data_IF_985177305122
#
_entry.id   IF_985177305122
#
_cell.length_a   1.000
_cell.length_b   1.000
_cell.length_c   1.000
_cell.angle_alpha   90.00
_cell.angle_beta   90.00
_cell.angle_gamma   90.00
#
_symmetry.space_group_name_H-M   'P 1'
#
loop_
_entity.id
_entity.type
_entity.pdbx_description
1 polymer ?
#
# COMPACT_ATOMS: atom_id res chain seq x y z
N UNK A 1 -49.90 -42.84 26.04
CA UNK A 1 -49.01 -42.60 26.94
C UNK A 1 -47.89 -42.60 26.24
N UNK A 2 -46.73 -42.04 26.22
CA UNK A 2 -45.56 -42.25 25.91
C UNK A 2 -45.23 -41.77 24.36
N UNK A 3 -44.63 -40.86 23.82
CA UNK A 3 -43.45 -39.93 23.84
C UNK A 3 -42.78 -40.25 23.22
N UNK A 4 -42.47 -38.82 22.16
CA UNK A 4 -41.38 -39.04 21.89
C UNK A 4 -40.31 -39.72 21.27
N UNK A 5 -39.66 -38.99 19.86
CA UNK A 5 -38.89 -37.99 19.57
C UNK A 5 -38.44 -38.10 17.88
N UNK A 6 -38.65 -36.81 17.71
CA UNK A 6 -37.81 -36.31 15.86
C UNK A 6 -36.66 -36.68 15.62
N UNK A 7 -36.60 -37.11 14.26
CA UNK A 7 -35.69 -37.02 13.74
C UNK A 7 -35.83 -35.58 12.58
N UNK A 8 -35.42 -35.07 12.70
CA UNK A 8 -35.24 -33.60 11.85
C UNK A 8 -33.71 -33.61 11.18
N UNK A 9 -33.24 -33.53 9.56
CA UNK A 9 -32.20 -32.34 9.35
C UNK A 9 -30.87 -33.18 9.54
N UNK A 10 -30.60 -33.96 8.82
CA UNK A 10 -29.25 -34.40 8.49
C UNK A 10 -28.88 -33.47 7.03
N UNK A 11 -29.52 -32.13 6.88
CA UNK A 11 -28.92 -31.30 6.07
C UNK A 11 -27.37 -30.69 6.37
N UNK A 12 -26.48 -31.76 6.06
CA UNK A 12 -25.08 -31.26 6.51
C UNK A 12 -24.69 -30.22 5.30
N UNK A 13 -25.03 -29.44 5.70
CA UNK A 13 -25.03 -27.62 4.64
C UNK A 13 -23.15 -27.81 4.68
N UNK A 14 -22.74 -28.23 3.67
CA UNK A 14 -21.71 -28.18 3.81
C UNK A 14 -20.76 -26.29 4.57
N UNK A 15 -20.24 -26.37 5.36
CA UNK A 15 -19.64 -24.84 5.89
C UNK A 15 -18.33 -25.32 5.27
N UNK A 16 -18.77 -24.84 4.05
CA UNK A 16 -17.10 -24.26 3.30
C UNK A 16 -16.56 -23.36 4.20
N UNK A 17 -15.32 -23.43 4.43
CA UNK A 17 -14.51 -22.76 5.16
C UNK A 17 -14.23 -21.16 5.13
N UNK A 18 -15.56 -20.49 5.40
CA UNK A 18 -15.66 -18.77 5.28
C UNK A 18 -14.13 -18.46 6.52
N UNK A 19 -12.79 -18.76 5.66
CA UNK A 19 -12.06 -17.80 6.53
C UNK A 19 -12.80 -16.34 6.49
N UNK A 20 -12.34 -15.67 7.18
CA UNK A 20 -12.77 -14.42 7.21
C UNK A 20 -11.78 -14.01 6.16
N UNK A 21 -12.90 -13.71 4.59
CA UNK A 21 -12.50 -13.06 3.47
C UNK A 21 -12.03 -11.15 3.80
N UNK A 22 -10.82 -11.54 3.72
CA UNK A 22 -10.15 -10.50 4.52
C UNK A 22 -9.59 -9.66 3.11
N UNK A 23 -9.88 -8.40 2.46
CA UNK A 23 -9.44 -7.34 1.56
C UNK A 23 -8.33 -6.47 1.38
N UNK A 24 -7.84 -6.25 0.80
CA UNK A 24 -6.47 -5.49 0.99
C UNK A 24 -6.33 -4.46 -0.11
N UNK A 25 -6.29 -3.12 0.06
CA UNK A 25 -6.11 -2.27 -1.17
C UNK A 25 -5.09 -1.47 -0.55
N UNK A 26 -4.08 -1.30 -1.56
CA UNK A 26 -2.67 -0.40 -1.78
C UNK A 26 -2.56 0.71 -2.43
N UNK A 27 -1.99 2.14 -1.85
CA UNK A 27 -1.53 2.60 -3.30
C UNK A 27 -0.39 3.24 -2.54
N UNK A 28 0.94 3.68 -3.51
CA UNK A 28 1.95 4.32 -2.55
C UNK A 28 2.02 5.55 -3.48
N UNK A 29 2.37 6.49 -3.29
CA UNK A 29 3.15 7.58 -3.74
C UNK A 29 4.41 8.48 -2.62
N UNK A 30 4.55 9.38 -3.73
CA UNK A 30 5.94 10.30 -3.75
C UNK A 30 4.85 11.70 -2.70
N UNK A 31 6.40 12.18 -1.64
CA UNK A 31 5.49 13.43 -1.13
C UNK A 31 6.51 14.19 -1.62
N UNK A 32 6.85 15.40 -1.83
CA UNK A 32 7.72 16.04 -1.95
C UNK A 32 8.09 15.91 -3.84
N UNK A 33 8.91 16.87 -4.45
CA UNK A 33 9.55 16.82 -5.51
C UNK A 33 10.49 15.39 -5.87
N UNK A 34 10.17 14.85 -7.09
CA UNK A 34 11.17 13.74 -7.41
C UNK A 34 12.63 14.74 -7.90
N UNK A 35 13.56 14.21 -7.27
CA UNK A 35 14.46 14.57 -7.72
C UNK A 35 15.79 13.53 -8.19
N UNK A 36 14.98 12.51 -8.34
CA UNK A 36 16.07 11.76 -9.02
C UNK A 36 16.46 11.89 -10.37
N UNK A 37 18.09 11.73 -10.46
CA UNK A 37 18.51 12.06 -11.72
C UNK A 37 18.22 10.83 -13.01
N UNK A 38 17.20 11.66 -14.00
CA UNK A 38 16.81 10.62 -14.88
C UNK A 38 17.74 9.74 -16.02
N UNK A 39 19.03 9.98 -15.54
CA UNK A 39 19.91 9.25 -16.26
C UNK A 39 20.72 7.89 -15.64
N UNK A 40 20.29 7.93 -14.20
CA UNK A 40 20.81 7.49 -12.97
C UNK A 40 20.32 5.88 -13.14
N UNK A 41 20.93 5.04 -13.35
CA UNK A 41 20.61 3.44 -13.19
C UNK A 41 21.60 2.67 -12.23
N UNK A 42 21.21 1.60 -11.97
CA UNK A 42 21.95 0.23 -11.11
C UNK A 42 22.50 1.39 -10.49
N UNK A 43 24.17 1.10 -9.83
CA UNK A 43 25.02 1.72 -8.67
C UNK A 43 24.66 3.10 -8.49
N UNK A 44 24.07 4.00 -9.22
CA UNK A 44 24.41 5.14 -9.30
C UNK A 44 22.71 5.59 -8.42
N UNK A 45 21.56 4.90 -8.35
CA UNK A 45 20.45 4.95 -7.49
C UNK A 45 20.80 4.74 -6.47
N UNK A 46 21.36 4.00 -5.94
CA UNK A 46 21.64 3.38 -4.39
C UNK A 46 22.88 4.43 -3.96
N UNK A 47 24.01 4.98 -4.74
CA UNK A 47 24.92 5.63 -4.20
C UNK A 47 25.15 6.61 -4.09
N UNK A 48 24.29 7.67 -4.75
CA UNK A 48 23.94 8.35 -5.12
C UNK A 48 22.82 9.81 -3.99
N UNK A 49 22.81 10.05 -2.76
CA UNK A 49 21.63 10.33 -2.16
C UNK A 49 20.52 10.95 -2.76
N UNK A 50 20.88 11.69 -3.98
CA UNK A 50 19.64 12.85 -4.99
C UNK A 50 18.50 11.68 -5.49
N UNK A 51 19.47 10.18 -5.65
CA UNK A 51 18.29 9.47 -6.35
C UNK A 51 17.70 8.05 -5.00
N UNK A 52 17.86 8.70 -3.56
CA UNK A 52 17.46 7.27 -2.55
C UNK A 52 15.94 7.21 -2.52
N UNK A 53 15.20 8.56 -2.98
CA UNK A 53 13.84 8.31 -3.33
C UNK A 53 13.66 7.12 -4.20
N UNK A 54 13.75 6.57 -5.21
CA UNK A 54 14.16 5.71 -5.99
C UNK A 54 14.49 4.28 -5.78
N UNK A 55 15.98 4.37 -5.24
CA UNK A 55 16.39 3.57 -4.50
C UNK A 55 15.12 2.88 -3.29
N UNK A 56 14.86 3.48 -2.46
CA UNK A 56 13.60 3.02 -1.64
C UNK A 56 12.80 2.56 -2.09
N UNK A 57 11.99 3.14 -3.28
CA UNK A 57 10.94 2.35 -3.97
C UNK A 57 11.20 0.98 -5.01
N UNK A 58 12.60 0.91 -5.65
CA UNK A 58 13.07 -0.52 -5.77
C UNK A 58 13.16 -1.41 -4.69
N UNK A 59 13.28 -0.87 -3.36
CA UNK A 59 13.72 -2.20 -2.22
C UNK A 59 12.59 -2.60 -2.11
N UNK A 60 11.34 -1.48 -1.90
CA UNK A 60 10.13 -2.07 -1.63
C UNK A 60 9.11 -2.26 -2.59
N UNK A 61 9.43 -2.33 -4.03
CA UNK A 61 9.30 -3.40 -5.04
C UNK A 61 9.54 -4.68 -4.98
N UNK A 62 10.68 -4.83 -4.79
CA UNK A 62 11.52 -5.95 -4.82
C UNK A 62 11.10 -6.81 -3.28
N UNK A 63 11.08 -6.28 -2.44
CA UNK A 63 10.57 -7.03 -1.14
C UNK A 63 9.17 -7.54 -1.33
N UNK A 64 8.13 -6.36 -2.22
CA UNK A 64 7.09 -7.01 -2.58
C UNK A 64 6.96 -8.32 -3.30
N UNK A 65 7.97 -8.13 -4.54
CA UNK A 65 8.04 -9.32 -5.79
C UNK A 65 8.61 -10.70 -4.68
N UNK A 66 9.55 -10.61 -3.78
CA UNK A 66 10.20 -12.03 -3.14
C UNK A 66 8.98 -12.69 -2.35
N UNK A 67 7.37 -12.08 -1.80
CA UNK A 67 6.72 -13.12 -1.60
C UNK A 67 5.43 -12.31 -2.37
N UNK A 68 5.66 -12.43 -3.85
CA UNK A 68 4.53 -12.07 -4.17
C UNK A 68 3.35 -11.07 -4.36
N UNK A 69 3.95 -10.30 -3.52
CA UNK A 69 3.04 -9.42 -3.38
C UNK A 69 2.37 -8.53 -4.54
N UNK A 70 1.32 -9.09 -5.40
CA UNK A 70 1.00 -8.71 -6.82
C UNK A 70 -0.70 -8.58 -6.63
N UNK A 71 -1.32 -7.67 -6.40
CA UNK A 71 -2.58 -7.21 -6.47
C UNK A 71 -3.26 -8.33 -7.61
N UNK A 72 -4.39 -9.26 -7.09
CA UNK A 72 -5.73 -9.57 -8.11
C UNK A 72 -6.40 -8.11 -8.68
N UNK A 73 -7.26 -9.33 -9.56
CA UNK A 73 -8.88 -8.36 -10.09
C UNK A 73 -8.91 -7.36 -9.34
N UNK A 74 -9.01 -5.97 -9.80
CA UNK A 74 -9.93 -4.72 -9.18
C UNK A 74 -8.86 -4.13 -7.93
N UNK A 75 -7.21 -4.93 -8.20
CA UNK A 75 -6.35 -4.18 -7.23
C UNK A 75 -6.40 -4.63 -6.44
N UNK A 76 -6.87 -5.68 -5.76
CA UNK A 76 -7.55 -6.10 -4.42
C UNK A 76 -6.50 -7.44 -3.85
N UNK A 77 -5.49 -7.77 -2.86
CA UNK A 77 -4.96 -8.32 -2.20
C UNK A 77 -6.21 -9.29 -1.29
N UNK A 78 -6.34 -10.52 -1.21
CA UNK A 78 -7.04 -11.74 -0.78
C UNK A 78 -6.27 -12.63 0.58
N UNK A 79 -5.24 -12.12 0.50
CA UNK A 79 -4.07 -13.10 1.15
C UNK A 79 -3.42 -12.11 2.44
N UNK A 80 -3.86 -11.58 3.74
CA UNK A 80 -3.45 -10.98 4.54
C UNK A 80 -1.78 -11.37 4.79
N UNK A 81 -1.26 -12.63 4.63
CA UNK A 81 -0.40 -13.18 4.75
C UNK A 81 0.91 -12.51 3.87
N UNK A 82 0.65 -12.90 2.67
CA UNK A 82 1.42 -11.98 1.76
C UNK A 82 1.67 -10.47 1.81
N UNK A 83 0.62 -9.58 1.95
CA UNK A 83 0.49 -8.07 2.68
C UNK A 83 1.87 -8.22 4.11
N UNK A 84 1.31 -9.13 5.07
CA UNK A 84 2.30 -9.20 6.04
C UNK A 84 3.59 -9.41 5.85
N UNK A 85 3.91 -10.33 5.14
CA UNK A 85 5.15 -11.15 5.08
C UNK A 85 5.84 -9.86 3.78
N UNK A 86 5.10 -8.93 2.95
CA UNK A 86 5.79 -7.63 2.13
C UNK A 86 6.22 -6.89 3.52
N UNK A 87 5.24 -6.42 4.28
CA UNK A 87 5.69 -5.97 5.35
C UNK A 87 6.91 -5.91 5.92
N UNK A 88 6.93 -7.41 6.67
CA UNK A 88 8.21 -7.74 7.66
C UNK A 88 9.35 -7.63 6.80
N UNK A 89 9.32 -7.84 5.36
CA UNK A 89 10.37 -7.73 4.69
C UNK A 89 11.15 -6.19 3.80
N UNK A 90 10.20 -5.32 4.03
CA UNK A 90 10.76 -4.28 3.99
C UNK A 90 11.42 -3.45 5.57
N UNK A 91 10.49 -3.74 6.73
CA UNK A 91 10.71 -3.77 7.99
C UNK A 91 12.00 -4.40 8.48
N UNK A 92 12.55 -5.64 8.29
CA UNK A 92 13.75 -6.22 8.08
C UNK A 92 15.03 -5.83 7.43
N UNK A 93 14.00 -4.48 5.99
CA UNK A 93 15.74 -4.31 5.63
C UNK A 93 16.87 -3.64 5.69
N UNK A 94 18.20 -3.48 6.16
CA UNK A 94 19.03 -3.05 6.95
C UNK A 94 19.41 -1.92 6.39
N UNK A 95 18.67 -1.71 5.18
CA UNK A 95 18.61 0.44 4.91
C UNK A 95 17.65 1.05 5.15
N UNK A 96 16.82 0.22 5.93
CA UNK A 96 15.80 1.12 6.72
C UNK A 96 15.79 1.24 8.02
N UNK A 97 15.57 2.35 8.84
CA UNK A 97 15.33 2.16 10.26
C UNK A 97 13.92 2.71 10.29
N UNK A 98 13.46 1.48 11.47
CA UNK A 98 12.24 2.29 12.07
C UNK A 98 12.66 3.23 13.28
N UNK A 99 11.63 4.40 12.56
CA UNK A 99 11.79 5.74 13.28
C UNK A 99 11.09 5.68 14.06
N UNK A 100 9.31 5.90 13.79
CA UNK A 100 8.42 5.54 15.00
C UNK A 100 7.19 4.46 14.43
N UNK A 101 6.38 3.81 15.08
CA UNK A 101 5.35 3.01 15.02
C UNK A 101 4.58 3.75 15.78
N UNK A 102 3.49 4.17 15.86
CA UNK A 102 2.27 4.76 16.40
C UNK A 102 1.22 3.79 16.78
N UNK A 103 0.64 3.98 18.09
CA UNK A 103 0.06 3.14 18.84
C UNK A 103 -1.44 3.20 17.87
N UNK A 104 -2.00 1.87 17.67
CA UNK A 104 -3.24 2.31 16.86
C UNK A 104 -4.22 3.21 17.62
N UNK A 105 -4.94 4.03 16.71
CA UNK A 105 -5.93 5.11 17.51
C UNK A 105 -7.06 4.15 16.44
N UNK A 106 -8.06 4.83 17.19
CA UNK A 106 -9.95 4.46 17.06
C UNK A 106 -10.57 5.45 17.17
N UNK A 107 -11.21 5.38 15.68
CA UNK A 107 -12.33 6.41 16.07
C UNK A 107 -13.76 5.48 15.62
N UNK A 108 -15.39 6.29 15.45
CA UNK A 108 -16.35 6.08 15.20
C UNK A 108 -17.11 6.47 14.06
N UNK A 109 -17.29 5.35 12.87
CA UNK A 109 -18.01 6.06 11.85
C UNK A 109 -19.66 5.51 12.25
N UNK A 110 -20.19 6.33 11.38
CA UNK A 110 -21.91 6.34 11.24
C UNK A 110 -22.46 5.91 9.83
N UNK A 111 -20.94 5.57 9.26
CA UNK A 111 -20.99 4.90 7.34
C UNK A 111 -21.16 6.20 6.25
N UNK A 112 -20.91 7.28 6.32
CA UNK A 112 -20.64 8.30 6.03
C UNK A 112 -19.04 8.06 5.39
N UNK A 113 -19.27 8.73 3.75
CA UNK A 113 -17.85 8.33 3.55
C UNK A 113 -17.10 10.25 4.00
N UNK A 114 -17.57 10.91 3.56
CA UNK A 114 -17.08 12.27 4.00
C UNK A 114 -16.62 12.27 5.74
N UNK A 115 -17.32 11.87 6.69
CA UNK A 115 -16.57 11.78 8.15
C UNK A 115 -16.04 10.53 7.71
N UNK A 116 -16.05 9.81 7.88
CA UNK A 116 -14.44 8.66 7.42
C UNK A 116 -13.27 9.76 7.01
N UNK A 117 -13.47 10.51 6.01
CA UNK A 117 -12.07 11.62 5.76
C UNK A 117 -11.92 12.49 6.68
N UNK A 118 -12.95 13.19 7.52
CA UNK A 118 -12.77 14.42 8.89
C UNK A 118 -11.96 13.33 9.82
N UNK A 119 -12.45 12.24 10.02
CA UNK A 119 -12.04 11.54 11.40
C UNK A 119 -10.79 11.38 10.59
N UNK A 120 -10.34 10.82 9.71
CA UNK A 120 -8.73 10.73 9.45
C UNK A 120 -8.08 11.69 9.69
N UNK A 121 -8.55 13.31 8.93
CA UNK A 121 -7.70 14.46 8.72
C UNK A 121 -7.40 14.61 10.38
N UNK A 122 -8.54 14.38 11.17
CA UNK A 122 -8.29 14.93 12.61
C UNK A 122 -7.07 13.56 14.07
N UNK A 123 -7.64 12.86 13.36
CA UNK A 123 -6.50 12.11 14.15
C UNK A 123 -5.04 12.22 13.46
N UNK A 124 -4.86 12.60 12.63
CA UNK A 124 -3.63 12.85 11.99
C UNK A 124 -3.27 14.24 12.68
N UNK A 125 -3.83 15.11 12.45
CA UNK A 125 -3.38 16.68 13.27
C UNK A 125 -3.36 16.35 14.83
N UNK A 126 -4.36 15.71 15.12
CA UNK A 126 -4.09 15.44 17.02
C UNK A 126 -2.83 14.55 17.05
N UNK A 127 -2.40 13.48 16.42
CA UNK A 127 -1.52 12.86 16.53
C UNK A 127 0.10 13.06 16.69
N UNK A 128 -0.01 13.38 15.67
CA UNK A 128 1.32 13.35 14.51
C UNK A 128 1.86 14.47 14.07
N UNK A 129 1.20 15.61 15.06
CA UNK A 129 1.91 17.43 14.60
C UNK A 129 2.13 17.40 13.49
N UNK A 130 1.20 17.11 12.09
CA UNK A 130 1.46 17.39 10.97
C UNK A 130 0.77 18.60 10.18
N UNK A 131 1.62 19.14 9.26
CA UNK A 131 1.34 20.25 8.84
C UNK A 131 -0.51 19.82 8.29
N UNK A 132 -1.58 20.89 8.27
CA UNK A 132 -2.87 20.19 8.51
C UNK A 132 -2.97 19.96 7.01
N UNK A 133 -2.07 20.03 6.04
CA UNK A 133 -2.55 19.90 4.26
C UNK A 133 -1.84 18.25 4.29
N UNK A 134 -0.63 17.93 4.89
CA UNK A 134 -0.82 16.81 5.00
C UNK A 134 -1.46 15.66 5.26
N UNK A 135 -1.96 16.59 6.67
CA UNK A 135 -3.27 14.88 7.40
C UNK A 135 -4.65 14.97 6.22
N UNK A 136 -4.88 16.16 5.54
CA UNK A 136 -5.55 16.40 4.75
C UNK A 136 -5.52 15.55 3.16
N UNK A 137 -4.42 15.55 2.94
CA UNK A 137 -3.97 14.54 1.75
C UNK A 137 -4.04 13.25 1.67
N UNK A 138 -3.30 12.88 2.96
CA UNK A 138 -3.87 11.30 3.48
C UNK A 138 -5.28 11.07 3.29
N UNK A 139 -5.90 11.64 4.19
CA UNK A 139 -7.09 11.47 4.28
C UNK A 139 -7.95 11.08 3.08
N UNK A 140 -7.79 12.47 2.33
CA UNK A 140 -8.53 12.51 0.99
C UNK A 140 -7.81 10.93 0.32
N UNK A 141 -6.46 10.38 -0.10
CA UNK A 141 -6.57 9.17 -0.30
C UNK A 141 -6.74 8.31 0.25
N UNK A 142 -7.34 8.01 1.41
CA UNK A 142 -7.85 6.95 1.86
C UNK A 142 -9.25 7.14 1.53
N UNK A 143 -10.19 7.88 1.26
CA UNK A 143 -11.09 8.24 0.94
C UNK A 143 -11.83 7.71 -1.01
N UNK A 144 -10.84 7.93 -1.41
CA UNK A 144 -10.10 7.79 -2.73
C UNK A 144 -10.24 6.37 -3.50
N UNK A 145 -9.24 5.44 -1.86
CA UNK A 145 -8.58 4.12 -1.84
C UNK A 145 -10.15 3.42 -1.99
N UNK A 146 -11.26 3.70 -0.82
CA UNK A 146 -12.14 3.18 -0.97
C UNK A 146 -12.94 2.78 -2.38
N UNK A 147 -13.50 1.72 -2.30
CA UNK A 147 -14.15 1.09 -3.70
C UNK A 147 -15.54 2.08 -3.98
N UNK A 148 -16.32 2.31 -5.26
CA UNK A 148 -17.52 2.64 -5.24
C UNK A 148 -18.63 1.39 -5.41
N UNK A 149 -17.71 0.72 -5.86
CA UNK A 149 -18.33 -0.77 -6.69
C UNK A 149 -17.62 -2.16 -7.29
N UNK A 150 -17.89 -3.05 -6.69
CA UNK A 150 -17.16 -4.11 -6.80
C UNK A 150 -17.63 -4.87 -7.50
N UNK A 151 -16.62 -5.27 -8.55
CA UNK A 151 -17.43 -6.54 -9.73
C UNK A 151 -16.93 -8.07 -9.21
N UNK A 152 -16.03 -8.24 -8.61
CA UNK A 152 -15.61 -9.42 -8.29
C UNK A 152 -16.03 -9.89 -7.33
N UNK A 153 -16.43 -11.19 -7.35
CA UNK A 153 -17.24 -11.52 -6.03
C UNK A 153 -16.91 -11.89 -4.59
N UNK A 154 -15.91 -12.64 -5.17
CA UNK A 154 -14.78 -12.75 -3.56
C UNK A 154 -14.27 -11.49 -2.84
N UNK A 155 -14.43 -10.14 -3.38
CA UNK A 155 -14.49 -9.23 -3.20
C UNK A 155 -15.59 -8.15 -2.38
N UNK A 156 -16.54 -8.76 -3.23
CA UNK A 156 -18.25 -8.77 -2.75
C UNK A 156 -18.65 -9.04 -1.12
N UNK A 157 -17.87 -10.21 -1.32
CA UNK A 157 -18.04 -11.47 -0.03
C UNK A 157 -16.80 -11.38 1.52
N UNK A 158 -16.15 -10.10 0.84
CA UNK A 158 -14.91 -9.77 1.95
C UNK A 158 -15.60 -8.93 2.91
N UNK A 159 -15.59 -8.90 4.17
CA UNK A 159 -16.13 -7.81 4.82
C UNK A 159 -15.15 -7.54 5.59
N UNK A 160 -13.78 -7.65 6.21
CA UNK A 160 -12.69 -6.75 6.21
C UNK A 160 -11.88 -6.49 5.68
N UNK A 161 -11.55 -5.05 5.82
CA UNK A 161 -10.62 -4.67 5.10
C UNK A 161 -9.90 -3.81 5.90
N UNK A 162 -8.09 -3.80 4.59
CA UNK A 162 -7.45 -3.11 5.17
C UNK A 162 -7.32 -2.05 3.50
N UNK A 163 -7.39 -0.84 4.13
CA UNK A 163 -6.57 -0.21 2.85
C UNK A 163 -5.38 0.81 3.48
N UNK A 164 -4.49 0.61 2.64
CA UNK A 164 -3.02 0.68 2.81
C UNK A 164 -2.40 1.90 1.90
N UNK A 165 -1.74 2.86 2.54
CA UNK A 165 -1.06 4.22 1.32
C UNK A 165 0.48 3.54 2.02
N UNK A 166 1.28 3.65 1.01
CA UNK A 166 2.80 3.52 1.34
C UNK A 166 3.39 4.98 1.19
N UNK A 167 4.33 6.25 1.44
CA UNK A 167 4.66 7.55 1.32
C UNK A 167 6.02 7.45 1.24
N UNK A 168 6.54 7.51 0.07
CA UNK A 168 8.01 7.84 0.08
C UNK A 168 8.13 8.92 -0.03
N UNK A 169 8.43 9.80 0.80
CA UNK A 169 8.92 10.94 1.01
C UNK A 169 10.46 12.00 1.21
N UNK A 170 10.69 12.47 0.38
CA UNK A 170 11.94 13.43 0.03
C UNK A 170 11.47 14.72 0.39
N UNK A 171 12.13 14.84 1.71
CA UNK A 171 12.81 15.97 2.27
C UNK A 171 13.22 17.12 1.99
N UNK A 172 13.09 18.65 2.09
CA UNK A 172 13.83 19.39 1.67
C UNK A 172 15.92 19.47 2.21
N UNK A 173 15.85 18.77 2.90
CA UNK A 173 16.63 18.25 3.58
C UNK A 173 17.51 16.80 2.91
N UNK A 174 16.97 16.99 1.96
CA UNK A 174 17.20 15.55 0.51
C UNK A 174 17.23 14.19 1.88
N UNK A 175 16.75 14.00 2.99
CA UNK A 175 16.74 12.94 3.39
C UNK A 175 15.12 12.24 2.71
N UNK A 176 15.37 11.37 2.76
CA UNK A 176 14.37 10.32 2.40
C UNK A 176 13.38 9.48 3.44
N UNK A 177 12.62 9.04 3.46
CA UNK A 177 11.85 8.32 4.60
C UNK A 177 10.37 7.82 4.12
N UNK A 178 10.26 7.02 4.16
CA UNK A 178 8.98 5.83 3.99
C UNK A 178 8.01 5.91 5.34
N UNK A 179 6.74 6.22 4.67
CA UNK A 179 5.53 6.45 5.77
C UNK A 179 4.81 5.23 4.84
N UNK A 180 3.97 4.55 6.41
CA UNK A 180 3.04 3.47 5.72
C UNK A 180 2.30 3.73 6.67
N UNK A 181 0.76 3.85 5.75
CA UNK A 181 -0.79 4.07 6.70
C UNK A 181 -1.25 3.07 6.33
N UNK A 182 -1.80 2.83 7.74
CA UNK A 182 -3.04 1.63 7.61
C UNK A 182 -4.41 1.87 8.28
N UNK A 183 -5.12 1.68 7.42
CA UNK A 183 -6.91 1.73 8.00
C UNK A 183 -7.32 0.27 8.06
N UNK A 184 -8.29 0.29 9.12
CA UNK A 184 -8.99 -1.11 9.08
C UNK A 184 -10.15 -0.54 9.60
N UNK A 185 -10.95 -1.29 8.25
CA UNK A 185 -12.39 -0.84 8.38
C UNK A 185 -13.46 -2.30 8.20
N UNK A 186 -14.67 -2.39 8.37
CA UNK A 186 -15.50 -3.53 7.69
C UNK A 186 -16.42 -2.87 6.74
N UNK A 187 -16.59 -3.12 5.81
CA UNK A 187 -17.46 -3.25 4.88
C UNK A 187 -18.61 -4.04 4.58
N UNK A 188 -19.56 -3.54 3.99
CA UNK A 188 -20.62 -4.20 3.75
C UNK A 188 -20.61 -4.02 1.96
N UNK A 189 -21.07 -5.05 1.32
CA UNK A 189 -21.57 -5.01 -0.40
C UNK A 189 -22.52 -5.34 -0.51
N UNK A 190 -23.52 -4.63 -1.44
CA UNK A 190 -24.89 -5.35 -1.81
C UNK A 190 -24.50 -6.13 -3.35
N UNK A 191 -24.68 -7.55 -2.57
CA UNK A 191 -24.42 -8.71 -4.07
C UNK A 191 -25.08 -8.78 -4.85
N UNK A 192 -26.01 -7.57 -4.93
CA UNK A 192 -27.08 -7.30 -6.62
C UNK A 192 -26.67 -6.40 -7.15
N UNK A 193 -26.08 -4.97 -6.69
CA UNK A 193 -25.26 -4.41 -7.38
C UNK A 193 -23.74 -4.02 -6.96
N UNK A 194 -23.51 -4.44 -6.68
CA UNK A 194 -21.74 -4.53 -6.40
C UNK A 194 -21.19 -2.91 -5.29
N UNK A 195 -22.64 -2.58 -4.98
CA UNK A 195 -22.52 -1.22 -4.38
C UNK A 195 -21.73 -1.54 -2.93
N UNK A 196 -20.71 -0.47 -2.13
CA UNK A 196 -20.14 -0.73 -1.40
C UNK A 196 -20.69 -0.13 -0.36
N UNK A 197 -20.76 0.02 0.72
CA UNK A 197 -21.01 0.80 1.87
C UNK A 197 -20.63 0.86 3.38
N UNK A 198 -20.09 1.43 3.60
CA UNK A 198 -19.22 1.52 4.73
C UNK A 198 -20.89 1.56 6.26
N UNK A 199 -20.24 0.87 7.39
CA UNK A 199 -20.89 0.25 8.03
C UNK A 199 -20.69 1.41 9.22
N UNK A 200 -21.53 1.61 9.98
CA UNK A 200 -21.59 2.16 11.64
C UNK A 200 -20.60 1.05 12.11
N UNK A 201 -19.67 1.85 12.84
CA UNK A 201 -18.35 1.10 13.13
C UNK A 201 -17.18 1.78 14.18
N UNK A 202 -16.32 1.08 15.05
CA UNK A 202 -15.01 1.33 15.10
C UNK A 202 -14.31 1.66 13.71
N UNK A 203 -13.31 1.86 13.39
CA UNK A 203 -12.43 2.43 12.59
C UNK A 203 -11.02 2.38 13.01
N UNK A 204 -9.60 1.33 13.07
CA UNK A 204 -7.95 1.70 13.63
C UNK A 204 -7.75 2.11 12.04
N UNK A 205 -6.58 3.23 12.67
CA UNK A 205 -5.81 3.75 11.59
C UNK A 205 -4.36 3.24 12.56
N UNK A 206 -3.75 3.00 11.96
CA UNK A 206 -1.86 2.77 12.25
C UNK A 206 -0.71 3.44 11.33
N UNK A 207 0.69 4.12 11.86
CA UNK A 207 1.05 4.86 10.81
C UNK A 207 2.32 4.03 11.50
N UNK A 208 3.56 3.80 10.39
CA UNK A 208 4.76 3.54 10.61
C UNK A 208 5.87 4.40 9.75
N UNK A 209 6.87 5.00 10.30
CA UNK A 209 7.17 5.62 9.40
C UNK A 209 9.28 4.97 9.70
N UNK A 210 9.74 4.88 8.22
CA UNK A 210 11.27 4.16 8.08
C UNK A 210 11.98 5.56 7.37
N UNK A 211 12.80 5.79 8.46
CA UNK A 211 14.10 6.88 8.07
C UNK A 211 15.14 5.61 6.86
N UNK A 212 15.16 5.91 5.89
CA UNK A 212 16.41 5.83 4.46
C UNK A 212 17.95 6.10 5.08
N UNK A 213 18.63 4.41 5.35
CA UNK A 213 19.42 4.88 5.81
C UNK A 213 20.60 5.35 4.52
N UNK A 214 20.81 6.51 4.35
CA UNK A 214 21.92 6.73 3.35
C UNK A 214 23.29 6.69 3.32
N UNK A 215 23.64 6.59 4.52
CA UNK A 215 25.14 5.71 4.67
C UNK A 215 25.04 4.10 4.26
N UNK A 216 23.87 3.14 4.74
CA UNK A 216 23.68 2.04 4.05
C UNK A 216 23.77 2.04 2.83
N UNK A 217 22.94 2.50 2.26
CA UNK A 217 23.00 2.37 0.81
C UNK A 217 23.64 2.78 -0.31
N UNK A 218 24.49 4.01 0.04
CA UNK A 218 25.88 4.35 -0.32
C UNK A 218 26.94 3.24 -0.20
N UNK A 219 26.99 2.98 0.97
CA UNK A 219 28.54 1.95 1.43
C UNK A 219 28.13 0.25 0.75
N UNK A 220 26.66 0.24 0.62
CA UNK A 220 26.60 -1.41 -0.06
C UNK A 220 25.94 -0.99 -1.47
N UNK A 221 25.98 0.04 -2.08
CA UNK A 221 25.77 0.36 -3.42
C UNK A 221 25.89 -0.41 -4.45
N UNK A 222 26.97 -1.05 -4.54
CA UNK A 222 27.39 -2.25 -6.14
C UNK A 222 26.64 -3.35 -5.67
N UNK A 223 26.45 -4.12 -4.29
CA UNK A 223 26.10 -5.32 -4.06
C UNK A 223 24.63 -5.30 -3.92
N UNK A 224 23.64 -3.88 -3.84
CA UNK A 224 22.49 -3.78 -3.49
C UNK A 224 22.22 -3.92 -5.36
N UNK A 225 22.49 -2.73 -6.36
CA UNK A 225 22.74 -2.72 -7.63
C UNK A 225 22.49 -4.65 -8.29
N UNK A 226 23.38 -5.41 -7.68
CA UNK A 226 23.59 -6.39 -8.43
C UNK A 226 22.32 -7.58 -7.90
N UNK A 227 21.60 -7.07 -7.00
CA UNK A 227 20.56 -8.10 -6.51
C UNK A 227 19.20 -7.31 -6.75
N UNK A 228 18.83 -6.00 -6.50
CA UNK A 228 17.77 -4.97 -6.60
C UNK A 228 17.70 -4.37 -8.05
N UNK A 229 16.56 -4.53 -8.31
CA UNK A 229 16.85 -4.34 -10.03
C UNK A 229 16.77 -2.55 -9.77
N UNK A 230 16.54 -1.49 -10.23
CA UNK A 230 16.72 -0.16 -10.07
C UNK A 230 15.32 -0.04 -10.73
N UNK A 231 14.43 0.91 -10.21
CA UNK A 231 13.46 1.49 -10.56
C UNK A 231 13.19 3.08 -10.85
N UNK A 232 12.55 3.86 -11.59
CA UNK A 232 12.53 5.29 -11.36
C UNK A 232 11.34 5.24 -10.38
N UNK A 233 11.36 6.05 -9.35
CA UNK A 233 10.23 6.45 -8.34
C UNK A 233 9.01 6.17 -9.01
N UNK A 234 8.29 7.06 -9.84
CA UNK A 234 7.11 6.67 -10.78
C UNK A 234 6.76 5.51 -11.06
N UNK A 235 7.69 4.63 -11.68
CA UNK A 235 7.66 2.84 -11.81
C UNK A 235 7.22 2.23 -10.59
N UNK A 236 8.08 2.39 -9.73
CA UNK A 236 7.83 1.99 -8.17
C UNK A 236 6.42 2.21 -7.61
N UNK A 237 6.59 3.37 -7.36
CA UNK A 237 4.64 3.73 -7.48
C UNK A 237 3.53 3.20 -8.06
N UNK A 238 3.70 3.10 -9.40
CA UNK A 238 3.07 2.28 -9.89
C UNK A 238 2.62 0.70 -9.70
N UNK A 239 3.85 -0.08 -9.44
CA UNK A 239 3.47 -1.59 -9.27
C UNK A 239 3.26 -1.30 -7.98
N UNK A 240 4.03 -0.70 -6.61
CA UNK A 240 3.16 -1.07 -5.37
C UNK A 240 1.90 -0.43 -5.22
N UNK A 241 0.98 0.29 -6.14
CA UNK A 241 -0.13 0.90 -6.08
C UNK A 241 -0.88 -0.29 -6.76
N UNK A 242 -2.03 -0.61 -6.37
CA UNK A 242 -2.49 -1.97 -6.08
C UNK A 242 -3.68 -0.86 -6.86
N UNK A 243 -4.56 -0.35 -6.96
CA UNK A 243 -5.86 0.11 -7.57
C UNK A 243 -5.67 0.83 -8.88
N UNK A 244 -7.53 0.80 -9.37
CA UNK A 244 -7.33 1.51 -10.58
C UNK A 244 -6.89 3.23 -10.45
N UNK A 245 -6.50 3.60 -9.38
CA UNK A 245 -5.89 4.84 -8.82
C UNK A 245 -4.29 5.20 -10.01
N UNK A 246 -4.28 4.56 -10.71
CA UNK A 246 -3.70 4.85 -11.75
C UNK A 246 -4.06 5.69 -12.32
N UNK A 247 -5.04 6.33 -12.78
CA UNK A 247 -5.63 7.41 -13.28
C UNK A 247 -5.44 8.78 -12.54
N UNK A 248 -5.52 8.52 -11.37
CA UNK A 248 -5.65 9.78 -10.61
C UNK A 248 -4.14 10.01 -10.48
N UNK A 249 -3.30 9.68 -10.53
CA UNK A 249 -1.58 10.07 -10.49
C UNK A 249 -1.52 10.81 -11.43
N UNK A 250 -1.86 10.34 -12.72
CA UNK A 250 -1.80 11.28 -14.29
C UNK A 250 -2.28 12.69 -13.99
N UNK A 251 -3.39 12.86 -13.12
CA UNK A 251 -4.09 14.53 -12.79
C UNK A 251 -3.37 15.57 -11.60
N UNK A 252 -2.30 14.69 -10.68
CA UNK A 252 -1.39 14.97 -10.11
C UNK A 252 -0.15 15.72 -10.97
N UNK A 253 0.26 14.89 -11.58
CA UNK A 253 1.57 14.85 -12.66
C UNK A 253 0.92 16.48 -13.75
N UNK A 254 -0.09 16.44 -13.66
CA UNK A 254 -0.64 18.01 -14.91
C UNK A 254 -0.10 19.05 -13.95
N UNK A 255 -0.28 19.30 -12.98
CA UNK A 255 -0.17 20.51 -12.09
C UNK A 255 1.63 20.55 -11.83
N UNK A 256 2.58 19.74 -12.20
CA UNK A 256 3.49 19.67 -11.42
C UNK A 256 4.22 19.92 -13.08
N UNK A 257 3.68 19.41 -14.20
CA UNK A 257 4.86 19.91 -15.69
C UNK A 257 3.70 20.25 -16.16
N UNK A 258 4.06 21.78 -15.87
CA UNK A 258 3.99 22.93 -17.38
C UNK A 258 4.75 22.25 -18.38
N UNK A 259 4.42 21.81 -19.40
CA UNK A 259 5.66 21.41 -20.92
C UNK A 259 6.21 20.18 -21.21
N UNK A 260 5.41 19.33 -21.59
CA UNK A 260 5.63 18.78 -22.95
C UNK A 260 4.59 17.22 -22.95
N UNK A 261 4.31 17.46 -24.41
CA UNK A 261 4.20 15.86 -25.31
C UNK A 261 4.13 14.67 -24.94
N UNK A 262 3.60 14.78 -25.33
CA UNK A 262 2.26 13.03 -25.72
C UNK A 262 3.95 12.39 -26.83
N UNK A 263 3.53 11.05 -26.11
CA UNK A 263 4.02 9.88 -27.18
C UNK A 263 3.36 8.08 -26.43
N UNK A 264 3.12 7.68 -27.34
CA UNK A 264 2.15 6.11 -27.44
C UNK A 264 3.19 5.26 -26.62
N UNK A 265 2.02 4.39 -26.05
CA UNK A 265 2.29 3.15 -25.25
C UNK A 265 3.07 2.01 -26.20
N UNK A 266 3.79 1.19 -25.43
CA UNK A 266 4.08 -0.09 -25.60
C UNK A 266 4.03 -1.15 -24.85
N UNK A 267 3.50 -2.26 -24.34
CA UNK A 267 3.42 -3.49 -23.20
C UNK A 267 4.38 -4.19 -24.18
N UNK A 268 5.25 -4.40 -23.07
CA UNK A 268 6.83 -5.38 -22.83
C UNK A 268 6.52 -6.34 -21.78
N UNK A 269 6.02 -7.76 -22.04
CA UNK A 269 5.91 -8.83 -21.77
C UNK A 269 7.36 -8.99 -20.48
N UNK A 270 6.97 -9.37 -19.30
CA UNK A 270 7.42 -9.69 -18.32
C UNK A 270 8.58 -10.95 -18.71
N UNK A 271 9.61 -11.14 -18.77
CA UNK A 271 10.72 -11.78 -18.83
C UNK A 271 11.04 -12.78 -17.33
N UNK A 272 10.62 -14.05 -17.14
CA UNK A 272 10.58 -14.79 -15.86
C UNK A 272 12.33 -14.26 -15.43
N UNK A 273 12.49 -13.83 -13.83
CA UNK A 273 14.00 -13.91 -13.47
C UNK A 273 14.02 -14.41 -12.18
N UNK A 274 14.84 -15.66 -11.73
CA UNK A 274 14.93 -16.17 -10.77
C UNK A 274 15.12 -14.96 -9.58
N UNK A 275 14.29 -15.08 -8.44
CA UNK A 275 14.06 -14.43 -7.29
C UNK A 275 15.26 -14.85 -6.19
N UNK A 276 16.22 -13.92 -5.47
CA UNK A 276 16.74 -14.28 -4.22
C UNK A 276 16.20 -13.76 -2.91
N UNK A 277 15.77 -14.43 -1.80
CA UNK A 277 14.99 -13.79 -0.67
C UNK A 277 16.36 -12.70 -0.12
N UNK A 278 15.48 -11.76 0.35
CA UNK A 278 16.23 -10.48 1.61
C UNK A 278 16.92 -11.21 2.45
N UNK A 279 16.52 -12.50 3.24
CA UNK A 279 17.18 -13.21 4.27
C UNK A 279 18.73 -13.45 3.86
N UNK A 280 18.95 -13.53 2.52
CA UNK A 280 20.60 -13.85 2.15
C UNK A 280 21.55 -12.24 2.17
N UNK A 281 20.92 -11.20 2.67
CA UNK A 281 21.60 -10.09 2.67
C UNK A 281 21.78 -9.12 3.87
N UNK A 282 21.54 -10.13 4.66
CA UNK A 282 22.17 -10.33 6.33
C UNK A 282 23.74 -10.38 6.34
N UNK A 283 24.37 -9.29 6.63
CA UNK A 283 26.09 -9.82 6.62
C UNK A 283 25.85 -8.64 7.65
#
# INVERSE_FOLDING_TARGET
MLIQSFLLACSTTVALALGSEQAIISTARLVGKDITDPRANGVEIFRNPHNHAAAAGSILVFSGEAVRYQPQQDGILFDKNIYDNYKQNFFAFPGFALSYDTLPISFELNGDRRQLRDSLERAYNENDNRSNNDAKEIADAFEKLLPRKLNDKKAQAAKDWTLSQTLIRSGEDKRVYIEIHELSLTLTTSMTTGYVQINKQTATIRSAKLNVNDRFLTSFADNLAQRIPTLRIRDAIRILSTSNLQLFLADFDEKTDGSYGSAAGTRRTHSRQRFYSLSQLRM
#
